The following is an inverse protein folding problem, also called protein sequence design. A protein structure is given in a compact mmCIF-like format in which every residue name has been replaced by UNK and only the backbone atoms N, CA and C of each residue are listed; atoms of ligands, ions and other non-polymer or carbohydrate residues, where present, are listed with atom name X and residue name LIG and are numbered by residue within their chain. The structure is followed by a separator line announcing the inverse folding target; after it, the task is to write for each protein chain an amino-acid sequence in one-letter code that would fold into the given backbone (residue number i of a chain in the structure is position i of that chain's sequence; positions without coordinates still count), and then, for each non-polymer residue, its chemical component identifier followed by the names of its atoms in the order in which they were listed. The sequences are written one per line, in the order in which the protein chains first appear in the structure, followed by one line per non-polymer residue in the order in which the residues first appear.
data_IF_645267310235
#
_entry.id   IF_645267310235
#
_cell.length_a   1.000
_cell.length_b   1.000
_cell.length_c   1.000
_cell.angle_alpha   90.00
_cell.angle_beta   90.00
_cell.angle_gamma   90.00
#
_symmetry.space_group_name_H-M   'P 1'
#
loop_
_entity.id
_entity.type
_entity.pdbx_description
1 polymer ?
#
# COMPACT_ATOMS: atom_id res chain seq x y z
N UNK A 1 -24.21 -1.74 -16.12
CA UNK A 1 -25.70 -0.94 -16.85
C UNK A 1 -25.24 0.55 -17.13
N UNK A 2 -23.93 0.90 -17.62
CA UNK A 2 -23.63 2.43 -17.59
C UNK A 2 -23.02 2.25 -19.00
N UNK A 3 -23.94 1.62 -20.40
CA UNK A 3 -22.72 1.91 -21.72
C UNK A 3 -23.29 3.72 -22.40
N UNK A 4 -22.69 4.57 -21.66
CA UNK A 4 -22.26 5.76 -22.20
C UNK A 4 -21.20 5.53 -23.41
N UNK A 5 -21.92 5.31 -24.39
CA UNK A 5 -21.32 5.19 -25.65
C UNK A 5 -21.20 6.74 -26.34
N UNK A 6 -20.49 7.38 -27.33
CA UNK A 6 -21.06 8.18 -28.26
C UNK A 6 -21.86 8.46 -28.71
N UNK A 7 -22.74 7.87 -28.60
CA UNK A 7 -24.02 7.77 -29.54
C UNK A 7 -25.12 8.17 -28.23
N UNK A 8 -25.36 7.75 -26.97
CA UNK A 8 -25.63 8.41 -25.70
C UNK A 8 -25.29 9.69 -25.52
N UNK A 9 -24.02 10.23 -25.46
CA UNK A 9 -23.26 11.55 -25.21
C UNK A 9 -24.24 12.30 -26.26
N UNK A 10 -23.98 12.29 -27.97
CA UNK A 10 -24.62 13.37 -28.26
C UNK A 10 -26.19 13.49 -28.17
N UNK A 11 -26.84 12.05 -27.92
CA UNK A 11 -28.44 12.56 -27.12
C UNK A 11 -28.62 13.41 -26.18
N UNK A 12 -27.31 13.27 -25.33
CA UNK A 12 -27.22 14.01 -24.19
C UNK A 12 -27.21 15.38 -24.59
N UNK A 13 -26.16 15.33 -25.33
CA UNK A 13 -25.36 16.58 -26.11
C UNK A 13 -27.15 17.62 -26.63
N UNK A 14 -27.83 16.87 -27.44
CA UNK A 14 -28.72 17.63 -28.07
C UNK A 14 -30.12 18.15 -26.94
N UNK A 15 -30.28 17.22 -25.84
CA UNK A 15 -31.17 17.42 -25.14
C UNK A 15 -30.63 18.58 -24.04
N UNK A 16 -29.30 19.30 -23.63
CA UNK A 16 -28.33 19.75 -23.01
C UNK A 16 -28.59 21.14 -23.83
N UNK A 17 -28.71 21.25 -25.22
CA UNK A 17 -28.74 22.36 -25.89
C UNK A 17 -29.99 23.07 -26.12
N UNK A 18 -31.08 21.85 -25.82
CA UNK A 18 -32.30 22.47 -26.05
C UNK A 18 -33.03 22.95 -24.68
N UNK A 19 -32.64 22.52 -23.67
CA UNK A 19 -33.08 22.83 -22.05
C UNK A 19 -32.25 24.35 -22.31
N UNK A 20 -30.55 24.50 -22.20
CA UNK A 20 -30.26 25.46 -22.16
C UNK A 20 -29.96 26.31 -22.83
N UNK A 21 -29.78 26.33 -24.43
CA UNK A 21 -29.63 26.55 -25.77
C UNK A 21 -28.06 26.65 -26.23
N UNK A 22 -27.80 26.66 -27.35
CA UNK A 22 -26.47 26.28 -27.66
C UNK A 22 -25.45 27.55 -27.56
N UNK A 23 -26.21 28.31 -27.35
CA UNK A 23 -25.82 29.98 -26.96
C UNK A 23 -24.95 30.02 -25.79
N UNK A 24 -25.60 29.66 -24.83
CA UNK A 24 -25.72 29.45 -22.98
C UNK A 24 -24.62 28.63 -23.05
N UNK A 25 -24.76 27.42 -23.61
CA UNK A 25 -24.09 26.11 -22.75
C UNK A 25 -22.09 26.39 -23.12
N UNK A 26 -21.21 27.61 -24.18
CA UNK A 26 -20.31 27.61 -23.93
C UNK A 26 -19.99 28.58 -22.73
N UNK A 27 -21.02 29.56 -22.31
CA UNK A 27 -20.80 30.48 -21.17
C UNK A 27 -20.95 29.49 -20.02
N UNK A 28 -21.89 28.43 -19.85
CA UNK A 28 -21.51 27.42 -18.57
C UNK A 28 -20.44 26.37 -18.78
N UNK A 29 -19.97 26.17 -19.89
CA UNK A 29 -18.77 25.25 -19.49
C UNK A 29 -17.68 25.94 -19.43
N UNK A 30 -17.75 27.49 -19.29
CA UNK A 30 -16.48 28.13 -19.06
C UNK A 30 -16.47 28.43 -17.64
N UNK A 31 -17.90 28.48 -16.93
CA UNK A 31 -17.68 28.65 -15.45
C UNK A 31 -17.25 27.35 -14.93
N UNK A 32 -17.97 26.01 -15.30
CA UNK A 32 -17.51 24.85 -14.95
C UNK A 32 -16.35 24.71 -14.82
N UNK A 33 -15.52 25.15 -16.07
CA UNK A 33 -14.01 25.56 -16.44
C UNK A 33 -13.22 25.22 -15.81
N UNK A 34 -13.76 27.14 -15.17
CA UNK A 34 -12.92 27.71 -14.29
C UNK A 34 -13.33 26.94 -12.82
N UNK A 35 -14.28 26.46 -12.30
CA UNK A 35 -14.10 26.07 -11.15
C UNK A 35 -13.98 24.91 -11.02
N UNK A 36 -13.50 23.97 -11.93
CA UNK A 36 -12.88 22.64 -11.88
C UNK A 36 -11.32 22.99 -12.13
N UNK A 37 -10.85 23.95 -13.07
CA UNK A 37 -9.13 24.44 -12.99
C UNK A 37 -9.34 24.88 -11.29
N UNK A 38 -9.39 25.85 -10.85
CA UNK A 38 -9.36 26.15 -9.33
C UNK A 38 -9.64 25.45 -8.64
N UNK A 39 -10.11 24.00 -8.45
CA UNK A 39 -10.54 23.04 -7.39
C UNK A 39 -9.18 22.15 -7.77
N UNK A 40 -8.79 22.04 -9.21
CA UNK A 40 -7.47 21.47 -9.62
C UNK A 40 -6.36 21.64 -8.59
N UNK A 41 -6.26 23.40 -9.02
CA UNK A 41 -4.92 23.91 -8.61
C UNK A 41 -4.91 24.05 -6.98
N UNK A 42 -5.96 24.37 -6.25
CA UNK A 42 -6.40 23.89 -5.01
C UNK A 42 -5.87 22.30 -4.50
N UNK A 43 -6.30 21.33 -5.53
CA UNK A 43 -5.41 19.90 -5.15
C UNK A 43 -4.33 19.64 -5.34
N UNK A 44 -3.38 20.44 -6.50
CA UNK A 44 -2.55 20.20 -6.10
C UNK A 44 -1.03 20.99 -5.97
N UNK A 45 -1.60 21.93 -5.15
CA UNK A 45 -1.15 22.75 -3.71
C UNK A 45 -1.22 22.04 -2.73
N UNK A 46 -2.28 21.28 -2.33
CA UNK A 46 -2.46 20.38 -1.25
C UNK A 46 -1.60 19.17 -1.53
N UNK A 47 -1.48 19.08 -2.48
CA UNK A 47 -0.60 17.66 -2.45
C UNK A 47 1.12 17.52 -2.49
N UNK A 48 1.19 19.18 -3.43
CA UNK A 48 2.79 19.33 -3.20
C UNK A 48 3.32 19.87 -1.61
N UNK A 49 2.39 20.34 -1.04
CA UNK A 49 2.81 21.14 0.42
C UNK A 49 2.87 19.88 1.16
N UNK A 50 1.70 18.17 1.02
CA UNK A 50 1.62 16.88 1.72
C UNK A 50 3.37 16.21 1.48
N UNK A 51 3.22 16.33 0.01
CA UNK A 51 4.57 15.84 -0.32
C UNK A 51 6.00 16.32 0.26
N UNK A 52 6.03 17.37 0.71
CA UNK A 52 7.10 17.91 1.09
C UNK A 52 6.93 18.36 2.65
N UNK A 53 6.41 17.90 3.48
CA UNK A 53 5.81 17.88 4.92
C UNK A 53 6.49 16.21 4.99
N UNK A 54 6.03 15.28 4.27
CA UNK A 54 6.10 13.75 4.37
C UNK A 54 7.97 13.69 4.10
N UNK A 55 8.55 14.68 3.20
CA UNK A 55 9.54 13.97 2.90
C UNK A 55 10.65 14.84 3.80
N UNK A 56 10.35 16.03 4.49
CA UNK A 56 11.24 16.80 5.50
C UNK A 56 10.82 15.98 7.07
N UNK A 57 9.60 15.29 7.20
CA UNK A 57 8.99 14.23 8.58
C UNK A 57 10.05 13.11 8.35
N UNK A 58 10.16 12.35 7.24
CA UNK A 58 10.96 11.26 6.77
C UNK A 58 12.92 11.68 7.27
N UNK A 59 13.13 12.36 6.72
CA UNK A 59 14.38 13.40 7.46
C UNK A 59 14.41 13.27 8.82
N UNK A 60 13.67 14.08 9.31
CA UNK A 60 13.59 14.25 11.15
C UNK A 60 13.23 12.90 11.94
N UNK A 61 13.01 11.91 11.46
CA UNK A 61 12.79 11.12 11.43
C UNK A 61 13.74 9.88 11.77
N UNK A 62 14.64 10.05 10.36
CA UNK A 62 15.40 9.19 10.30
C UNK A 62 16.31 10.15 11.16
N UNK A 63 16.88 11.00 11.17
CA UNK A 63 18.24 11.85 12.37
C UNK A 63 17.80 11.31 13.79
N UNK A 64 16.24 11.52 14.07
CA UNK A 64 16.38 11.10 15.61
C UNK A 64 16.00 9.38 15.47
N UNK A 65 15.77 9.18 14.63
CA UNK A 65 16.19 7.27 14.79
C UNK A 65 17.56 7.53 15.07
N UNK A 66 18.29 7.77 14.14
CA UNK A 66 20.11 7.74 14.59
C UNK A 66 20.53 8.02 15.73
N UNK A 67 20.06 9.06 16.28
CA UNK A 67 20.28 9.71 17.83
C UNK A 67 20.09 8.82 19.09
N UNK A 68 18.80 8.57 18.72
CA UNK A 68 18.26 7.85 19.27
C UNK A 68 18.95 5.58 19.52
N UNK A 69 19.12 5.77 18.38
CA UNK A 69 19.66 4.20 18.35
C UNK A 69 21.52 4.29 18.87
N UNK A 70 22.01 6.04 18.73
CA UNK A 70 23.61 6.15 19.12
C UNK A 70 23.72 6.15 20.78
N UNK A 71 22.62 6.94 21.39
CA UNK A 71 22.04 6.99 22.48
C UNK A 71 21.50 6.14 23.31
N UNK A 72 20.86 4.75 22.89
CA UNK A 72 20.59 3.52 23.32
C UNK A 72 21.70 2.38 23.19
N UNK A 73 22.60 2.28 22.17
CA UNK A 73 23.89 1.61 22.60
C UNK A 73 24.57 2.33 23.62
N UNK A 74 25.02 4.00 23.80
CA UNK A 74 25.61 4.17 24.71
C UNK A 74 25.23 3.75 25.98
N UNK A 75 23.94 3.71 26.43
CA UNK A 75 23.14 3.36 27.72
C UNK A 75 23.56 1.77 28.01
N UNK A 76 23.58 1.14 26.69
CA UNK A 76 23.66 -0.35 26.83
C UNK A 76 25.69 -0.89 26.50
N UNK A 77 26.15 -0.13 26.84
CA UNK A 77 27.64 -0.39 26.72
C UNK A 77 27.91 0.46 27.66
N UNK A 78 27.54 1.01 28.32
CA UNK A 78 27.62 1.90 30.02
C UNK A 78 26.95 0.59 31.02
N UNK A 79 25.90 -0.09 30.56
CA UNK A 79 25.49 -1.28 31.47
C UNK A 79 25.80 -2.59 31.52
N UNK A 80 26.93 -2.84 30.33
CA UNK A 80 26.90 -3.92 29.71
C UNK A 80 28.44 -4.38 30.14
N UNK A 81 28.04 -5.24 31.68
CA UNK A 81 29.06 -5.95 32.80
C UNK A 81 29.75 -6.96 31.66
N UNK A 82 30.95 -7.26 32.02
CA UNK A 82 32.19 -7.86 31.15
C UNK A 82 31.19 -9.70 30.51
N UNK A 83 31.70 -9.49 29.50
CA UNK A 83 31.46 -11.07 28.60
C UNK A 83 32.38 -12.14 29.23
N UNK A 84 32.32 -12.42 30.39
CA UNK A 84 33.00 -14.32 30.69
C UNK A 84 31.89 -14.66 30.99
N UNK A 85 31.83 -15.64 30.36
CA UNK A 85 31.83 -17.12 30.30
C UNK A 85 31.66 -17.72 28.51
N UNK A 86 32.49 -18.11 28.16
CA UNK A 86 32.81 -18.86 27.17
C UNK A 86 31.84 -20.29 26.94
N UNK A 87 31.09 -20.13 25.97
CA UNK A 87 30.19 -21.86 25.86
C UNK A 87 30.98 -22.34 25.23
N UNK A 88 32.37 -22.86 24.81
CA UNK A 88 32.79 -23.77 23.73
C UNK A 88 32.08 -24.48 23.07
N UNK A 89 32.95 -24.54 21.44
CA UNK A 89 32.71 -25.21 20.64
C UNK A 89 32.84 -26.67 20.86
N UNK A 90 31.84 -27.62 21.29
CA UNK A 90 32.40 -29.09 21.45
C UNK A 90 30.41 -29.85 21.27
N UNK A 91 29.93 -30.17 20.47
CA UNK A 91 29.47 -30.94 20.07
C UNK A 91 28.53 -31.33 18.19
N UNK A 92 29.58 -31.82 17.96
CA UNK A 92 29.18 -31.89 16.25
C UNK A 92 29.39 -33.64 16.81
N UNK A 93 28.57 -34.55 16.77
CA UNK A 93 28.37 -36.18 16.34
C UNK A 93 26.47 -36.23 16.54
N UNK A 94 26.38 -36.35 14.98
CA UNK A 94 26.11 -37.60 14.23
C UNK A 94 25.63 -38.79 15.16
N UNK A 95 24.55 -39.14 15.29
CA UNK A 95 24.21 -40.76 14.94
C UNK A 95 22.33 -40.70 15.25
N UNK A 96 21.69 -41.63 14.37
CA UNK A 96 20.83 -42.63 14.36
C UNK A 96 19.54 -41.95 14.27
N UNK A 97 18.54 -41.93 12.96
CA UNK A 97 17.82 -43.15 12.47
C UNK A 97 16.69 -43.32 13.38
N UNK A 98 15.09 -42.69 12.49
CA UNK A 98 14.81 -43.33 12.35
C UNK A 98 13.39 -42.86 11.57
N UNK A 99 13.87 -44.07 10.06
CA UNK A 99 12.43 -44.03 9.35
C UNK A 99 10.87 -43.93 9.70
N UNK A 100 10.37 -43.17 8.85
CA UNK A 100 9.00 -42.92 8.45
C UNK A 100 7.89 -44.25 8.83
N UNK A 101 6.10 -44.15 9.22
CA UNK A 101 5.81 -43.89 8.55
C UNK A 101 4.58 -43.43 8.41
N UNK A 102 3.98 -42.55 7.55
CA UNK A 102 2.75 -42.45 6.54
C UNK A 102 1.08 -42.69 7.20
N UNK A 103 0.74 -41.44 7.64
CA UNK A 103 -0.32 -40.87 7.65
C UNK A 103 -1.00 -41.00 5.71
N UNK A 104 -0.72 -41.98 5.34
CA UNK A 104 -1.97 -42.68 4.11
C UNK A 104 -3.14 -42.09 4.39
N UNK A 105 -4.03 -41.53 4.67
CA UNK A 105 -5.74 -41.02 4.42
C UNK A 105 -5.81 -40.36 3.63
N UNK A 106 -5.38 -40.52 2.32
CA UNK A 106 -6.34 -39.84 0.81
C UNK A 106 -6.16 -40.41 -0.04
N UNK A 107 -6.32 -41.96 0.24
CA UNK A 107 -6.91 -43.38 -0.60
C UNK A 107 -7.82 -44.28 -0.74
N UNK A 108 -9.11 -43.35 0.13
CA UNK A 108 -10.58 -44.33 0.05
C UNK A 108 -11.84 -43.56 -0.28
N UNK A 109 -11.61 -42.78 -1.15
CA UNK A 109 -12.95 -42.05 -1.82
C UNK A 109 -13.34 -42.14 -2.88
N UNK A 110 -12.69 -43.13 -3.63
CA UNK A 110 -13.11 -43.99 -5.42
C UNK A 110 -12.59 -45.57 -5.07
N UNK A 111 -13.96 -46.19 -5.01
CA UNK A 111 -14.08 -47.51 -5.21
C UNK A 111 -15.02 -48.13 -4.47
N UNK A 112 -16.23 -47.94 -4.28
CA UNK A 112 -17.10 -49.01 -3.79
C UNK A 112 -18.45 -48.66 -4.80
N UNK A 113 -18.76 -49.09 -6.05
CA UNK A 113 -19.50 -50.75 -5.99
C UNK A 113 -20.62 -50.70 -5.50
N UNK A 114 -21.59 -50.80 -6.24
CA UNK A 114 -23.24 -51.55 -6.25
C UNK A 114 -24.32 -51.13 -4.93
N UNK A 115 -25.22 -50.23 -5.46
CA UNK A 115 -26.31 -50.66 -5.55
C UNK A 115 -27.25 -50.07 -6.20
#
# INVERSE_FOLDING_TARGET
MFNIGFSELIVIGVVALLVIGPKQLPDVARVVGRVLGELKKATEELSGGLLEVTRDVQNTIQETKNDIAKQGQQLIDELSLPPDHEIGEDEKLELAEEESPQDQLEEKANGKSEA
#
